data_IF_555896914546
#
_entry.id   IF_555896914546
#
_cell.length_a   1.000
_cell.length_b   1.000
_cell.length_c   1.000
_cell.angle_alpha   90.00
_cell.angle_beta   90.00
_cell.angle_gamma   90.00
#
_symmetry.space_group_name_H-M   'P 1'
#
loop_
_entity.id
_entity.type
_entity.pdbx_description
1 polymer ?
#
# COMPACT_ATOMS: atom_id res chain seq x y z
N UNK A 1 5.38 21.83 19.12
CA UNK A 1 4.38 20.89 18.83
C UNK A 1 4.23 20.64 17.59
N UNK A 2 4.79 18.73 17.81
CA UNK A 2 4.95 18.29 16.43
C UNK A 2 2.89 18.13 16.09
N UNK A 3 3.05 18.80 15.43
CA UNK A 3 1.65 18.12 14.49
C UNK A 3 1.57 17.14 14.19
N UNK A 4 0.12 16.32 14.92
CA UNK A 4 -0.28 15.02 14.49
C UNK A 4 -1.18 14.83 13.32
N UNK A 5 -1.82 15.63 12.73
CA UNK A 5 -2.50 15.81 11.82
C UNK A 5 -1.70 15.76 10.28
N UNK A 6 -2.43 15.25 9.45
CA UNK A 6 -1.41 15.64 8.12
C UNK A 6 -2.10 16.40 6.70
N UNK A 7 -1.87 17.57 6.01
CA UNK A 7 -2.58 18.09 4.96
C UNK A 7 -3.10 16.83 4.16
N UNK A 8 -4.62 17.02 3.96
CA UNK A 8 -4.62 16.51 2.38
C UNK A 8 -5.19 17.25 1.35
N UNK A 9 -5.14 16.72 0.02
CA UNK A 9 -5.45 16.77 -1.39
C UNK A 9 -6.59 17.73 -0.90
N UNK A 10 -7.31 17.42 -0.08
CA UNK A 10 -8.83 17.96 0.19
C UNK A 10 -8.95 19.09 0.71
N UNK A 11 -8.75 20.32 0.19
CA UNK A 11 -8.78 21.69 1.19
C UNK A 11 -9.99 21.74 2.27
N UNK A 12 -9.55 22.02 3.39
CA UNK A 12 -9.74 22.05 4.17
C UNK A 12 -10.36 20.89 5.33
N UNK A 13 -9.43 19.45 4.47
CA UNK A 13 -9.51 18.19 5.44
C UNK A 13 -7.77 17.85 5.81
N UNK A 14 -7.84 17.23 6.80
CA UNK A 14 -6.44 17.13 7.53
C UNK A 14 -6.54 15.48 8.18
N UNK A 15 -5.73 14.67 7.72
CA UNK A 15 -5.49 12.85 8.04
C UNK A 15 -4.68 13.12 9.22
N UNK A 16 -5.75 12.03 9.97
CA UNK A 16 -5.11 11.53 11.49
C UNK A 16 -3.82 10.56 11.08
N UNK A 17 -2.79 11.51 10.84
CA UNK A 17 -1.25 10.34 10.35
C UNK A 17 -0.90 10.25 11.49
N UNK A 18 -0.29 10.73 12.38
CA UNK A 18 0.06 10.34 14.06
C UNK A 18 -0.40 10.60 14.96
N UNK A 19 -1.85 10.57 14.80
CA UNK A 19 -3.20 10.83 15.96
C UNK A 19 -4.39 9.94 15.54
N UNK A 20 -5.03 8.96 16.41
CA UNK A 20 -5.74 8.45 16.05
C UNK A 20 -7.33 8.95 15.95
N UNK A 21 -7.47 7.96 15.00
CA UNK A 21 -9.20 8.75 14.62
C UNK A 21 -10.35 8.56 15.67
N UNK A 22 -10.64 9.33 16.17
CA UNK A 22 -11.71 9.68 17.47
C UNK A 22 -13.26 8.12 17.14
N UNK A 23 -13.50 8.07 15.76
CA UNK A 23 -14.31 7.13 15.22
C UNK A 23 -13.58 5.71 15.01
N UNK A 24 -12.66 5.38 14.81
CA UNK A 24 -12.18 4.20 14.71
C UNK A 24 -11.15 3.60 15.66
N UNK A 25 -10.18 4.55 16.67
CA UNK A 25 -9.22 4.54 16.98
C UNK A 25 -7.78 3.80 16.45
N UNK A 26 -7.67 4.19 15.29
CA UNK A 26 -7.29 4.01 14.05
C UNK A 26 -5.87 5.05 13.78
N UNK A 27 -4.90 4.78 13.35
CA UNK A 27 -4.00 6.12 12.75
C UNK A 27 -4.02 5.73 11.56
N UNK A 28 -4.07 7.20 10.46
CA UNK A 28 -3.83 7.12 9.37
C UNK A 28 -4.94 7.05 8.17
N UNK A 29 -5.23 7.46 7.21
CA UNK A 29 -6.38 7.08 6.14
C UNK A 29 -7.99 8.25 6.43
N UNK A 30 -8.34 8.62 7.91
CA UNK A 30 -8.68 8.94 8.29
C UNK A 30 -8.71 10.21 8.26
N UNK A 31 -9.47 11.31 7.89
CA UNK A 31 -9.92 12.73 7.81
C UNK A 31 -10.76 13.49 8.81
N UNK A 32 -10.18 14.79 9.59
CA UNK A 32 -11.29 15.32 10.09
C UNK A 32 -11.50 16.79 9.71
N UNK A 33 -12.40 17.74 9.68
CA UNK A 33 -12.24 18.74 8.59
C UNK A 33 -11.93 20.00 9.38
N UNK A 34 -11.40 20.99 8.77
CA UNK A 34 -11.13 22.36 9.31
C UNK A 34 -11.77 23.16 10.24
N UNK A 35 -13.16 22.92 10.32
CA UNK A 35 -14.70 23.25 11.29
C UNK A 35 -14.19 22.36 13.17
N UNK A 36 -13.45 21.12 12.34
CA UNK A 36 -13.70 20.24 13.61
C UNK A 36 -14.96 19.44 14.00
N UNK A 37 -15.89 19.18 13.13
CA UNK A 37 -17.28 19.03 13.39
C UNK A 37 -17.58 17.79 12.18
N UNK A 38 -16.64 17.28 11.89
CA UNK A 38 -17.23 15.89 10.65
C UNK A 38 -15.69 15.41 10.81
N UNK A 39 -16.18 14.22 10.85
CA UNK A 39 -14.97 13.23 10.54
C UNK A 39 -15.18 12.15 9.07
N UNK A 40 -14.25 11.98 8.44
CA UNK A 40 -14.16 11.10 7.49
C UNK A 40 -13.58 9.68 8.30
N UNK A 41 -14.40 8.79 8.01
CA UNK A 41 -13.72 7.31 8.75
C UNK A 41 -13.23 6.36 7.53
N UNK A 42 -12.66 5.80 7.18
CA UNK A 42 -12.48 4.93 5.99
C UNK A 42 -12.34 3.35 6.65
N UNK A 43 -13.13 3.50 8.37
CA UNK A 43 -13.42 1.43 8.73
C UNK A 43 -14.39 1.52 9.18
N UNK A 44 -15.37 2.80 9.73
CA UNK A 44 -16.57 2.27 10.56
C UNK A 44 -17.72 2.95 9.65
N UNK A 45 -18.52 2.71 9.45
CA UNK A 45 -19.60 3.11 8.84
C UNK A 45 -20.49 3.72 9.50
N UNK A 46 -21.47 5.02 8.48
CA UNK A 46 -22.17 6.15 8.97
C UNK A 46 -23.51 6.11 8.23
N UNK A 47 -24.26 6.05 8.05
CA UNK A 47 -25.47 6.75 7.26
C UNK A 47 -24.69 7.47 5.92
N UNK A 48 -24.08 8.14 6.11
CA UNK A 48 -23.32 8.93 5.33
C UNK A 48 -22.73 8.35 4.59
N UNK A 49 -22.31 7.95 3.10
CA UNK A 49 -21.59 7.86 2.49
C UNK A 49 -20.60 8.70 1.96
N UNK A 50 -18.89 8.68 2.19
CA UNK A 50 -18.52 10.01 1.47
C UNK A 50 -17.44 9.85 0.35
N UNK A 51 -17.18 8.38 0.00
CA UNK A 51 -16.72 8.25 -1.03
C UNK A 51 -17.36 7.06 -1.43
N UNK A 52 -17.95 6.86 -2.77
CA UNK A 52 -17.68 5.75 -2.89
C UNK A 52 -16.74 4.53 -3.62
N UNK A 53 -15.78 5.69 -3.94
CA UNK A 53 -14.45 4.90 -4.87
C UNK A 53 -13.13 4.50 -4.15
N UNK A 54 -13.18 5.28 -2.97
CA UNK A 54 -12.22 5.06 -1.95
C UNK A 54 -13.64 4.68 -0.79
N UNK A 55 -13.62 3.59 0.01
CA UNK A 55 -14.98 4.02 0.41
C UNK A 55 -14.79 4.26 1.74
N UNK A 56 -15.50 5.11 2.39
CA UNK A 56 -15.56 6.18 3.68
C UNK A 56 -16.67 6.49 3.57
N UNK A 57 -16.73 6.84 4.83
CA UNK A 57 -18.21 7.96 5.79
C UNK A 57 -18.26 8.56 6.17
N UNK A 58 -18.73 9.80 6.30
CA UNK A 58 -19.06 10.87 6.82
C UNK A 58 -19.47 10.54 8.25
N UNK A 59 -18.97 11.00 9.72
CA UNK A 59 -19.52 10.82 10.79
C UNK A 59 -19.26 12.41 11.39
N UNK A 60 -20.56 13.05 12.01
CA UNK A 60 -20.56 14.08 12.57
C UNK A 60 -20.54 14.01 13.98
N UNK A 61 -19.29 14.83 14.35
CA UNK A 61 -19.31 14.80 15.70
C UNK A 61 -20.64 15.91 16.56
N UNK A 62 -20.75 15.80 17.59
CA UNK A 62 -21.55 16.41 18.90
C UNK A 62 -20.88 17.47 19.14
N UNK A 63 -19.71 17.29 19.90
CA UNK A 63 -18.54 18.01 20.00
C UNK A 63 -17.68 18.71 18.99
N UNK A 64 -17.39 19.83 18.82
CA UNK A 64 -16.37 19.96 17.73
C UNK A 64 -15.05 20.05 18.63
N UNK A 65 -13.57 19.52 17.73
CA UNK A 65 -12.50 19.54 17.98
C UNK A 65 -12.03 20.31 17.72
N UNK A 66 -10.90 21.06 18.57
CA UNK A 66 -10.28 21.97 17.71
C UNK A 66 -9.02 21.18 17.18
N UNK A 67 -9.06 22.08 15.96
CA UNK A 67 -7.79 21.41 14.62
C UNK A 67 -6.60 22.54 14.37
N UNK A 68 -6.02 22.37 15.11
CA UNK A 68 -4.82 23.27 14.90
C UNK A 68 -3.79 23.03 13.94
N UNK A 69 -4.06 24.44 12.89
CA UNK A 69 -3.86 24.04 11.33
C UNK A 69 -2.15 24.74 11.88
N UNK A 70 -1.93 26.12 12.70
CA UNK A 70 -0.80 26.59 12.56
C UNK A 70 0.66 26.85 12.76
N UNK A 71 0.44 25.31 12.73
CA UNK A 71 1.56 24.55 13.10
C UNK A 71 2.41 23.96 11.30
N UNK A 72 1.04 23.47 10.91
CA UNK A 72 1.19 23.00 9.24
C UNK A 72 2.00 23.95 8.29
N UNK A 73 2.56 23.98 8.02
CA UNK A 73 3.63 24.77 6.89
C UNK A 73 2.64 24.92 6.14
N UNK A 74 3.30 26.01 4.97
CA UNK A 74 2.34 26.50 3.66
C UNK A 74 1.90 25.21 2.89
N UNK A 75 0.88 25.29 1.89
CA UNK A 75 0.41 24.27 1.32
C UNK A 75 1.61 24.26 0.38
N UNK A 76 2.45 23.04 -0.09
CA UNK A 76 2.72 22.91 -1.38
C UNK A 76 1.89 23.03 -2.33
N UNK A 77 2.39 23.47 -3.27
CA UNK A 77 1.64 23.23 -4.62
C UNK A 77 2.27 21.94 -5.12
N UNK A 78 1.27 21.22 -5.06
CA UNK A 78 1.35 19.61 -5.71
C UNK A 78 0.69 19.95 -7.05
N UNK A 79 1.58 18.82 -8.07
CA UNK A 79 1.11 18.74 -9.46
C UNK A 79 0.49 17.54 -9.71
N UNK A 80 -0.37 17.37 -10.20
CA UNK A 80 -1.38 16.63 -11.05
C UNK A 80 0.02 15.42 -11.74
N UNK A 81 -0.84 14.02 -11.62
CA UNK A 81 0.30 13.16 -12.28
C UNK A 81 -0.13 12.92 -13.75
N UNK A 82 1.23 13.17 -14.27
CA UNK A 82 1.46 12.68 -15.63
C UNK A 82 0.46 11.36 -16.11
N UNK A 83 0.20 11.53 -17.99
CA UNK A 83 0.00 10.38 -18.00
C UNK A 83 1.27 8.95 -17.76
N UNK A 84 -0.08 8.11 -18.10
CA UNK A 84 1.34 6.58 -17.73
C UNK A 84 2.38 6.46 -18.41
N UNK A 85 1.91 6.40 -20.09
CA UNK A 85 3.54 6.56 -20.53
C UNK A 85 4.40 7.43 -20.65
N UNK A 86 4.17 8.81 -19.71
CA UNK A 86 5.22 9.37 -20.04
C UNK A 86 6.07 9.27 -18.27
N UNK A 87 5.23 8.49 -17.55
CA UNK A 87 5.64 8.00 -16.10
C UNK A 87 6.52 6.57 -15.89
N UNK A 88 6.06 6.04 -17.43
CA UNK A 88 6.52 4.28 -17.74
C UNK A 88 8.12 5.08 -18.37
N UNK A 89 8.13 6.10 -18.82
CA UNK A 89 9.41 5.90 -19.56
C UNK A 89 10.54 6.73 -18.41
N UNK A 90 10.04 7.32 -17.95
CA UNK A 90 10.60 8.04 -16.87
C UNK A 90 11.26 7.27 -15.57
N UNK A 91 10.32 5.98 -15.44
CA UNK A 91 10.37 5.12 -14.45
C UNK A 91 11.38 4.06 -14.65
N UNK A 92 11.17 3.87 -16.30
CA UNK A 92 11.96 2.58 -16.94
C UNK A 92 13.59 3.38 -16.93
N UNK A 93 13.93 4.54 -16.97
CA UNK A 93 14.73 5.38 -17.66
C UNK A 93 15.69 4.76 -15.50
N UNK A 94 14.44 5.61 -14.71
CA UNK A 94 15.45 5.46 -13.94
C UNK A 94 15.64 4.33 -12.81
N UNK A 95 15.28 3.07 -13.16
CA UNK A 95 15.59 1.58 -13.00
C UNK A 95 16.59 1.19 -13.56
N UNK A 96 16.86 1.82 -14.82
CA UNK A 96 18.46 1.38 -15.56
C UNK A 96 19.53 2.03 -14.83
N UNK A 97 19.04 3.74 -14.04
CA UNK A 97 20.07 4.12 -13.43
C UNK A 97 20.04 3.25 -12.28
N UNK A 98 19.46 1.94 -12.02
CA UNK A 98 19.92 1.94 -10.29
C UNK A 98 19.82 0.72 -10.11
N UNK A 99 20.77 -0.31 -9.42
CA UNK A 99 20.99 -1.79 -9.22
C UNK A 99 20.70 -2.17 -7.91
N UNK A 100 20.51 -3.48 -7.64
CA UNK A 100 20.17 -4.03 -6.63
C UNK A 100 21.08 -4.23 -5.72
N UNK A 101 21.02 -3.83 -4.29
CA UNK A 101 22.65 -4.44 -3.28
C UNK A 101 21.90 -5.59 -2.93
N UNK A 102 23.30 -5.93 -2.97
CA UNK A 102 23.75 -7.50 -1.76
C UNK A 102 22.65 -7.99 -1.21
N UNK A 103 22.11 -6.60 0.06
CA UNK A 103 21.06 -7.81 0.80
C UNK A 103 19.79 -7.92 0.23
N UNK A 104 19.38 -6.66 -0.62
CA UNK A 104 18.09 -6.83 -1.50
C UNK A 104 18.28 -7.69 -2.41
N UNK A 105 19.57 -8.14 -2.89
CA UNK A 105 19.55 -9.64 -3.80
C UNK A 105 19.12 -10.65 -3.23
N UNK A 106 19.99 -10.88 -2.36
CA UNK A 106 19.58 -12.25 -1.10
C UNK A 106 18.40 -12.30 -0.77
N UNK A 107 17.72 -11.48 0.00
CA UNK A 107 16.56 -11.68 0.25
C UNK A 107 15.63 -11.62 -0.87
N UNK A 108 15.44 -11.45 -2.07
CA UNK A 108 14.64 -11.20 -3.21
C UNK A 108 15.17 -13.51 -3.85
N UNK A 109 16.03 -13.98 -3.54
CA UNK A 109 16.85 -14.52 -4.12
C UNK A 109 16.84 -15.83 -2.75
N UNK A 110 16.32 -15.74 -1.63
CA UNK A 110 16.31 -16.39 -0.94
C UNK A 110 14.90 -17.82 -1.17
N UNK A 111 15.09 -18.81 -0.26
CA UNK A 111 14.09 -19.65 -0.66
C UNK A 111 12.69 -19.28 -0.20
N UNK A 112 12.93 -18.76 0.81
CA UNK A 112 11.17 -17.29 1.41
C UNK A 112 10.72 -16.59 0.02
N UNK A 113 11.13 -16.32 -0.85
CA UNK A 113 10.78 -15.22 -1.92
C UNK A 113 11.31 -16.16 -3.27
N UNK A 114 12.27 -16.77 -3.53
CA UNK A 114 11.92 -18.06 -4.74
C UNK A 114 12.78 -17.37 -5.95
N UNK A 115 12.91 -16.24 -5.73
CA UNK A 115 13.27 -15.16 -7.27
C UNK A 115 14.24 -15.44 -7.77
N UNK A 116 14.88 -15.86 -9.16
CA UNK A 116 15.98 -15.61 -10.28
C UNK A 116 16.81 -14.54 -10.54
N UNK A 117 17.61 -14.74 -10.93
CA UNK A 117 18.18 -13.43 -11.19
C UNK A 117 17.17 -13.00 -12.43
N UNK A 118 17.23 -13.35 -13.20
CA UNK A 118 16.11 -13.12 -14.47
C UNK A 118 15.03 -12.19 -14.23
N UNK A 119 13.94 -13.16 -12.96
CA UNK A 119 13.12 -12.41 -12.85
C UNK A 119 13.36 -11.32 -12.17
N UNK A 120 14.25 -11.23 -11.53
CA UNK A 120 14.70 -9.51 -11.03
C UNK A 120 15.00 -8.86 -11.95
N UNK A 121 15.55 -9.04 -12.82
CA UNK A 121 16.07 -7.98 -14.00
C UNK A 121 14.61 -7.75 -14.75
N UNK A 122 13.97 -8.40 -14.84
CA UNK A 122 12.65 -8.33 -16.20
C UNK A 122 12.07 -7.68 -15.27
N UNK A 123 11.68 -7.87 -14.12
CA UNK A 123 10.55 -7.20 -13.03
C UNK A 123 10.90 -5.63 -12.93
N UNK A 124 12.63 -5.46 -12.68
CA UNK A 124 12.83 -4.57 -12.35
C UNK A 124 12.94 -3.90 -10.99
N UNK A 125 13.06 -5.42 -10.32
CA UNK A 125 13.37 -4.66 -8.86
C UNK A 125 14.49 -4.11 -8.57
N UNK A 126 14.68 -3.15 -7.67
CA UNK A 126 16.01 -2.35 -7.69
C UNK A 126 15.98 -1.74 -6.26
N UNK A 127 17.19 -1.28 -6.11
CA UNK A 127 17.32 -1.14 -4.62
C UNK A 127 17.31 0.63 -4.55
N UNK A 128 16.56 1.60 -3.49
CA UNK A 128 16.42 3.01 -3.61
C UNK A 128 17.85 3.53 -3.73
N UNK A 129 18.31 4.22 -4.46
CA UNK A 129 19.60 4.44 -4.46
C UNK A 129 19.66 6.05 -3.26
N UNK A 130 21.21 5.82 -2.57
CA UNK A 130 21.39 6.13 -1.41
C UNK A 130 22.02 7.74 -1.71
N UNK A 131 22.16 8.32 -2.99
CA UNK A 131 21.91 9.37 -3.78
C UNK A 131 21.27 9.80 -4.53
N UNK A 132 19.67 10.08 -4.28
CA UNK A 132 18.83 10.12 -5.28
C UNK A 132 18.77 11.42 -6.67
N UNK A 133 19.80 12.43 -5.72
CA UNK A 133 19.64 13.01 -6.51
C UNK A 133 20.96 13.08 -7.99
N UNK A 134 21.88 12.13 -7.68
CA UNK A 134 22.42 11.93 -8.69
C UNK A 134 21.77 11.32 -9.77
N UNK A 135 21.12 10.38 -9.21
CA UNK A 135 19.81 9.21 -10.26
C UNK A 135 19.46 10.49 -11.24
N UNK A 136 18.63 11.47 -10.97
CA UNK A 136 18.03 12.52 -11.18
C UNK A 136 19.05 13.05 -12.68
N UNK A 137 20.13 13.52 -12.06
CA UNK A 137 21.20 14.27 -12.85
C UNK A 137 21.00 12.93 -13.96
N UNK A 138 21.52 12.02 -13.83
CA UNK A 138 21.39 10.94 -15.05
C UNK A 138 20.49 10.68 -16.00
N UNK A 139 19.24 10.22 -15.36
CA UNK A 139 17.90 10.61 -15.88
C UNK A 139 17.83 11.81 -16.62
N UNK A 140 18.03 13.09 -16.27
CA UNK A 140 18.18 14.27 -16.87
C UNK A 140 19.22 13.95 -18.47
N UNK A 141 20.15 13.51 -17.95
CA UNK A 141 21.36 13.49 -18.91
C UNK A 141 20.60 12.35 -20.07
N UNK A 142 20.29 11.50 -19.24
CA UNK A 142 19.55 10.69 -20.61
C UNK A 142 18.34 10.31 -21.65
N UNK A 143 17.02 11.79 -20.81
CA UNK A 143 16.63 11.68 -21.60
C UNK A 143 16.03 13.49 -21.67
N UNK A 144 17.04 14.14 -21.35
CA UNK A 144 16.71 15.73 -21.54
C UNK A 144 15.77 16.53 -20.70
N UNK A 145 15.37 16.43 -19.63
CA UNK A 145 14.25 16.73 -18.47
C UNK A 145 14.81 17.14 -17.90
N UNK A 146 14.82 18.70 -17.79
CA UNK A 146 14.81 19.26 -16.76
C UNK A 146 14.31 19.72 -15.55
N UNK A 147 12.85 19.20 -15.45
CA UNK A 147 11.70 19.41 -14.71
C UNK A 147 11.09 18.45 -14.66
N UNK A 148 10.68 18.06 -13.68
CA UNK A 148 9.50 16.41 -13.47
C UNK A 148 8.23 16.65 -12.75
N UNK A 149 7.67 17.87 -13.12
CA UNK A 149 6.36 18.25 -12.28
C UNK A 149 5.58 16.58 -12.92
N UNK A 150 4.59 16.39 -11.96
CA UNK A 150 3.25 15.37 -11.64
C UNK A 150 4.12 14.07 -12.39
N UNK A 151 5.41 13.70 -11.70
CA UNK A 151 6.34 12.52 -11.43
C UNK A 151 6.58 12.06 -10.11
N UNK A 152 5.23 10.99 -9.43
CA UNK A 152 5.21 10.66 -8.41
C UNK A 152 6.49 10.10 -7.97
N UNK A 153 6.97 10.86 -6.66
CA UNK A 153 8.40 10.34 -5.70
C UNK A 153 9.38 11.92 -6.38
N UNK A 154 9.24 12.66 -7.66
CA UNK A 154 10.35 13.53 -7.70
C UNK A 154 9.71 15.03 -7.32
N UNK A 155 10.69 15.94 -6.76
CA UNK A 155 10.57 16.84 -6.37
C UNK A 155 11.96 17.99 -6.26
N UNK A 156 11.47 18.96 -5.86
CA UNK A 156 11.86 20.05 -6.14
C UNK A 156 12.70 20.90 -4.53
N UNK A 157 14.17 20.74 -4.34
CA UNK A 157 14.87 21.31 -3.13
C UNK A 157 15.35 22.34 -3.34
N UNK A 158 16.38 23.01 -2.73
CA UNK A 158 17.19 24.48 -2.74
C UNK A 158 18.42 23.99 -3.40
N UNK A 159 18.42 22.71 -3.75
CA UNK A 159 20.26 22.13 -4.71
C UNK A 159 19.16 22.06 -6.05
N UNK A 160 18.00 21.59 -6.24
CA UNK A 160 17.64 21.16 -7.37
C UNK A 160 16.73 19.85 -7.49
N UNK A 161 16.36 19.08 -8.38
CA UNK A 161 15.67 17.91 -8.58
C UNK A 161 16.08 17.14 -7.49
N UNK A 162 15.26 16.10 -6.88
CA UNK A 162 15.26 14.75 -6.24
C UNK A 162 14.32 13.96 -6.23
N UNK A 163 14.48 12.59 -5.37
CA UNK A 163 13.68 11.43 -5.76
C UNK A 163 13.22 11.72 -3.58
N UNK A 164 12.11 11.63 -3.27
CA UNK A 164 11.83 11.17 -1.92
C UNK A 164 11.12 10.07 -1.87
N UNK A 165 12.25 9.19 -1.03
CA UNK A 165 11.89 7.73 -0.81
C UNK A 165 12.51 7.15 0.61
N UNK A 166 13.02 6.17 1.07
CA UNK A 166 13.73 5.53 1.95
C UNK A 166 14.34 3.92 1.49
N UNK A 167 15.46 4.18 2.39
CA UNK A 167 16.17 2.71 1.99
C UNK A 167 15.43 1.58 1.99
N UNK A 168 15.36 0.68 0.67
CA UNK A 168 14.61 -0.38 0.53
C UNK A 168 14.50 -0.73 -0.56
N UNK A 169 13.84 -2.18 -0.63
CA UNK A 169 13.51 -2.48 -2.50
C UNK A 169 12.26 -1.70 -3.04
N UNK A 170 12.80 -1.20 -4.51
CA UNK A 170 11.77 -0.48 -5.44
C UNK A 170 11.25 -1.72 -5.72
N UNK A 171 9.88 -1.81 -5.98
CA UNK A 171 8.71 -3.01 -6.43
C UNK A 171 7.61 -1.99 -7.47
N UNK A 172 8.32 -1.97 -8.87
CA UNK A 172 7.63 -1.19 -9.89
C UNK A 172 6.07 -2.05 -10.15
N UNK A 173 5.50 -0.90 -10.25
CA UNK A 173 3.45 -1.27 -10.08
C UNK A 173 3.77 -1.10 -12.23
N UNK A 174 3.13 -2.00 -12.27
CA UNK A 174 2.54 -2.15 -13.70
C UNK A 174 1.32 -2.01 -13.91
N UNK A 175 0.76 -1.50 -14.82
CA UNK A 175 -0.67 -1.30 -15.28
C UNK A 175 -0.96 -2.33 -16.34
N UNK A 176 -2.06 -2.36 -16.79
CA UNK A 176 -2.25 -3.56 -17.75
C UNK A 176 -2.12 -3.19 -19.24
N UNK A 177 -1.15 -2.15 -19.55
CA UNK A 177 -0.75 -2.02 -20.65
C UNK A 177 1.07 -1.96 -20.42
N UNK A 178 1.42 -3.02 -19.45
CA UNK A 178 2.97 -2.63 -19.13
C UNK A 178 3.97 -1.58 -18.85
N UNK A 179 3.31 -0.63 -18.33
CA UNK A 179 3.81 0.58 -18.18
C UNK A 179 3.57 0.99 -16.73
N UNK A 180 5.02 1.52 -16.33
CA UNK A 180 5.21 1.45 -14.86
C UNK A 180 4.36 2.60 -14.25
N UNK A 181 3.69 2.52 -13.19
CA UNK A 181 3.07 3.59 -12.99
C UNK A 181 3.27 4.12 -11.14
N UNK A 182 4.11 3.19 -10.81
CA UNK A 182 4.68 3.55 -9.57
C UNK A 182 5.52 3.04 -8.72
N UNK A 183 5.86 3.58 -7.94
CA UNK A 183 6.87 2.49 -7.16
C UNK A 183 5.95 2.36 -5.55
N UNK A 184 6.13 0.58 -5.10
CA UNK A 184 5.94 0.55 -3.94
C UNK A 184 7.64 0.55 -2.90
N UNK A 185 8.25 0.95 -2.09
CA UNK A 185 9.35 0.60 -1.30
C UNK A 185 8.85 0.13 -0.06
N UNK A 186 9.84 -1.84 -0.54
CA UNK A 186 10.01 -2.48 0.74
C UNK A 186 10.61 -1.75 1.72
N UNK A 187 10.57 -0.92 2.68
CA UNK A 187 11.91 -0.77 3.42
C UNK A 187 12.37 -1.70 4.37
N UNK A 188 13.51 -1.55 4.73
CA UNK A 188 14.73 -2.33 5.44
C UNK A 188 14.46 -2.13 6.74
N UNK A 189 14.63 -1.27 7.25
CA UNK A 189 14.12 -1.47 8.93
C UNK A 189 12.91 -0.71 8.99
N UNK A 190 11.69 -0.93 9.38
CA UNK A 190 10.20 -0.31 9.47
C UNK A 190 10.19 -0.69 10.79
N UNK A 191 9.78 1.05 11.45
CA UNK A 191 10.42 2.00 12.87
C UNK A 191 8.84 1.19 12.97
N UNK A 192 8.73 0.58 14.78
CA UNK A 192 7.94 0.33 15.36
C UNK A 192 7.12 1.27 15.68
N UNK A 193 5.05 0.79 15.94
CA UNK A 193 4.32 1.89 16.08
C UNK A 193 3.82 1.57 17.23
N UNK A 194 2.50 2.50 18.31
CA UNK A 194 1.78 1.87 19.00
C UNK A 194 0.56 1.96 18.52
N UNK A 195 -0.47 0.72 19.14
CA UNK A 195 -1.84 0.22 18.49
C UNK A 195 -2.44 0.84 20.22
N UNK A 196 -2.81 2.33 20.38
CA UNK A 196 -3.76 2.59 21.36
C UNK A 196 -5.11 2.12 21.91
N UNK A 197 -5.69 1.52 22.87
CA UNK A 197 -7.18 1.85 23.56
C UNK A 197 -7.39 2.64 24.41
N UNK A 198 -8.17 3.64 24.28
CA UNK A 198 -7.84 4.72 25.36
C UNK A 198 -8.48 4.53 26.32
N UNK A 199 -9.57 3.07 26.75
CA UNK A 199 -10.27 3.07 27.53
C UNK A 199 -11.11 4.31 28.09
N UNK A 200 -11.23 4.31 29.26
CA UNK A 200 -11.62 5.44 30.11
C UNK A 200 -10.94 7.18 29.63
N UNK A 201 -9.46 7.36 29.16
CA UNK A 201 -8.50 7.81 29.55
C UNK A 201 -9.01 8.60 28.54
N UNK A 202 -9.13 10.03 29.09
CA UNK A 202 -9.32 10.84 27.69
C UNK A 202 -8.23 11.54 27.53
N UNK A 203 -8.05 11.39 26.44
CA UNK A 203 -6.49 12.15 25.27
C UNK A 203 -5.62 10.86 25.64
N UNK A 204 -5.40 9.84 26.26
CA UNK A 204 -4.28 9.31 26.09
C UNK A 204 -3.64 8.81 24.53
N UNK A 205 -2.19 9.01 24.78
CA UNK A 205 -1.05 9.38 23.76
C UNK A 205 -0.22 8.37 23.79
N UNK A 206 0.61 7.16 23.26
CA UNK A 206 1.34 6.74 23.44
C UNK A 206 2.31 6.90 22.08
N UNK A 207 3.70 6.61 22.45
CA UNK A 207 4.67 6.35 21.05
C UNK A 207 6.00 5.66 21.38
N UNK A 208 6.99 5.13 20.37
CA UNK A 208 8.23 4.84 20.54
C UNK A 208 8.77 5.94 20.36
N UNK A 209 9.43 5.84 21.72
CA UNK A 209 10.56 7.47 21.68
C UNK A 209 12.15 6.83 21.46
N UNK A 210 12.45 5.59 21.76
CA UNK A 210 13.54 5.00 21.08
C UNK A 210 13.19 3.89 20.08
N UNK A 211 13.76 3.95 19.24
CA UNK A 211 13.73 2.28 18.42
C UNK A 211 14.48 1.42 18.95
N UNK A 212 14.06 -0.03 18.91
CA UNK A 212 12.58 -0.55 18.21
C UNK A 212 12.02 -0.46 19.65
N UNK A 213 11.40 -0.13 20.89
CA UNK A 213 10.86 -0.84 21.75
C UNK A 213 10.55 0.42 23.10
N UNK A 214 11.45 1.03 22.67
CA UNK A 214 11.00 2.19 24.05
C UNK A 214 10.04 2.99 24.02
N UNK A 215 8.48 2.56 25.02
CA UNK A 215 7.15 3.37 24.63
C UNK A 215 7.04 4.48 25.82
N UNK A 216 6.63 5.72 25.45
CA UNK A 216 6.25 6.34 26.76
C UNK A 216 4.18 6.79 26.46
N UNK A 217 4.01 6.55 27.06
CA UNK A 217 2.44 6.82 27.36
C UNK A 217 2.17 8.55 28.22
N UNK A 218 1.43 9.18 27.13
CA UNK A 218 1.15 10.94 27.44
C UNK A 218 -0.38 10.98 27.85
N UNK A 219 -0.93 11.93 28.87
CA UNK A 219 -2.02 12.75 29.11
C UNK A 219 -2.31 13.71 29.06
N UNK A 220 -2.66 14.93 28.24
CA UNK A 220 -2.65 16.09 28.07
C UNK A 220 -0.78 16.84 27.99
N UNK A 221 -0.26 16.01 27.43
CA UNK A 221 1.47 16.19 27.06
C UNK A 221 2.09 15.63 28.46
N UNK A 222 1.52 15.64 29.14
CA UNK A 222 2.30 14.96 30.63
C UNK A 222 2.59 14.02 30.21
N UNK A 223 3.93 12.87 30.33
CA UNK A 223 4.50 11.71 30.49
C UNK A 223 4.01 10.96 31.88
N UNK A 224 3.01 9.97 31.44
CA UNK A 224 2.24 9.12 32.64
C UNK A 224 3.22 7.77 32.59
N UNK A 225 3.49 6.91 31.71
CA UNK A 225 4.27 5.97 31.44
C UNK A 225 5.25 5.49 30.52
N UNK A 226 6.29 4.57 30.77
CA UNK A 226 7.38 3.99 30.19
C UNK A 226 7.03 3.44 30.22
N UNK A 227 8.07 2.29 29.52
CA UNK A 227 8.20 0.53 29.25
C UNK A 227 8.81 0.83 28.19
N UNK A 228 9.98 -0.57 28.34
CA UNK A 228 10.22 -1.15 27.04
C UNK A 228 9.52 -2.28 26.70
N UNK A 229 8.89 -2.44 25.63
CA UNK A 229 7.96 -3.68 25.33
C UNK A 229 8.37 -4.46 24.02
N UNK A 230 8.15 -5.70 24.03
CA UNK A 230 8.21 -6.57 22.86
C UNK A 230 6.76 -6.52 21.68
N UNK A 231 7.20 -6.56 20.91
CA UNK A 231 6.70 -6.35 19.60
C UNK A 231 5.54 -7.63 19.63
N UNK A 232 3.74 -6.76 19.69
CA UNK A 232 2.61 -7.85 19.90
C UNK A 232 2.57 -7.60 21.88
N UNK A 233 3.28 -7.38 22.42
CA UNK A 233 3.03 -6.73 23.53
C UNK A 233 1.99 -6.41 24.00
N UNK A 234 0.98 -6.11 24.78
CA UNK A 234 -0.09 -5.07 25.61
C UNK A 234 0.02 -4.65 26.63
N UNK A 235 0.18 -3.38 27.45
CA UNK A 235 0.41 -3.15 28.45
C UNK A 235 -0.60 -1.97 28.83
N UNK A 236 -1.07 -2.03 30.18
CA UNK A 236 -1.93 -1.12 30.92
C UNK A 236 -1.38 0.07 31.02
N UNK A 237 -1.85 0.93 31.21
CA UNK A 237 -1.47 2.14 31.53
C UNK A 237 -2.62 2.95 32.33
N UNK A 238 -2.49 3.18 33.40
CA UNK A 238 -3.53 3.87 34.13
C UNK A 238 -3.23 5.23 34.73
N UNK A 239 -4.11 5.86 34.94
CA UNK A 239 -4.01 7.46 35.30
C UNK A 239 -4.96 7.74 36.27
N UNK A 240 -5.00 8.09 37.62
CA UNK A 240 -6.07 7.76 38.70
C UNK A 240 -7.06 6.64 39.04
N UNK A 241 -8.06 6.77 38.07
CA UNK A 241 -9.10 5.53 38.28
C UNK A 241 -9.07 4.93 37.10
N UNK A 242 -8.47 5.36 36.07
CA UNK A 242 -8.82 5.21 34.45
C UNK A 242 -8.01 4.61 33.78
N UNK A 243 -8.17 3.43 33.00
CA UNK A 243 -6.74 2.82 32.49
C UNK A 243 -7.62 2.82 30.85
N UNK A 244 -6.26 2.34 30.32
CA UNK A 244 -6.22 2.68 29.05
C UNK A 244 -5.24 1.34 29.12
N UNK A 245 -4.88 0.92 27.18
CA UNK A 245 -3.63 -0.02 26.81
C UNK A 245 -2.79 0.64 25.75
N UNK A 246 -1.65 -0.09 25.95
CA UNK A 246 -1.06 0.67 24.22
C UNK A 246 -0.21 -0.80 24.16
N UNK A 247 -0.52 -0.88 22.94
CA UNK A 247 0.34 -2.54 22.11
C UNK A 247 1.26 -2.13 21.17
N UNK A 248 2.85 -2.73 21.78
CA UNK A 248 3.54 -2.14 20.68
C UNK A 248 3.22 -3.11 19.33
N UNK A 249 3.57 -2.62 18.22
CA UNK A 249 3.13 -3.16 16.76
C UNK A 249 4.40 -3.18 15.88
N UNK A 250 4.67 -3.75 15.05
CA UNK A 250 5.29 -3.51 14.09
C UNK A 250 5.27 -2.46 12.73
N UNK A 251 5.79 -1.90 12.58
CA UNK A 251 6.04 -0.79 11.48
C UNK A 251 5.14 -1.19 10.35
N UNK A 252 4.53 -0.13 9.41
CA UNK A 252 4.47 -0.23 8.43
C UNK A 252 5.94 -0.65 7.10
N UNK A 253 5.48 -1.81 6.42
CA UNK A 253 6.75 -1.68 5.81
C UNK A 253 7.11 -1.61 4.32
N UNK A 254 5.84 -0.86 3.55
CA UNK A 254 5.49 -0.29 2.44
C UNK A 254 5.05 0.57 2.08
N UNK A 255 5.95 1.54 1.68
CA UNK A 255 5.68 2.57 1.16
C UNK A 255 5.55 3.34 0.05
N UNK A 256 4.50 4.13 -0.40
CA UNK A 256 4.68 4.39 -1.56
C UNK A 256 5.68 5.25 -2.12
N UNK A 257 6.31 5.29 -3.63
CA UNK A 257 6.73 6.58 -4.03
C UNK A 257 6.12 7.41 -4.23
N UNK A 258 6.66 8.63 -3.43
CA UNK A 258 5.54 9.89 -3.38
C UNK A 258 6.01 10.88 -2.80
N UNK A 259 5.99 12.33 -3.57
CA UNK A 259 6.23 13.31 -2.66
C UNK A 259 5.47 14.63 -2.72
N UNK A 260 4.48 14.04 -2.46
CA UNK A 260 3.16 14.80 -1.93
C UNK A 260 3.08 15.83 -1.40
N UNK A 261 4.10 15.57 -0.36
CA UNK A 261 4.22 16.65 1.01
C UNK A 261 5.65 17.53 0.52
N UNK A 262 6.14 17.54 -0.58
CA UNK A 262 7.09 18.12 -1.24
C UNK A 262 7.18 19.76 -2.03
N UNK A 263 8.08 20.78 -1.96
CA UNK A 263 7.75 21.26 -3.10
C UNK A 263 7.44 20.50 -4.65
N UNK A 264 7.30 21.06 -5.26
CA UNK A 264 6.72 20.89 -6.87
C UNK A 264 6.87 19.39 -6.90
N UNK A 265 6.38 18.60 -5.66
CA UNK A 265 6.03 17.32 -5.85
C UNK A 265 4.83 16.90 -6.20
N UNK A 266 4.75 15.20 -6.47
CA UNK A 266 3.63 14.62 -6.89
C UNK A 266 3.30 13.54 -5.46
N UNK A 267 1.90 13.23 -5.48
CA UNK A 267 1.35 12.13 -4.84
C UNK A 267 1.19 10.38 -5.68
N UNK A 268 1.57 9.57 -4.99
CA UNK A 268 1.86 8.17 -5.98
C UNK A 268 0.21 8.08 -6.93
N UNK A 269 -0.94 8.68 -6.38
CA UNK A 269 -1.89 8.51 -7.10
C UNK A 269 -3.36 7.99 -6.02
N UNK A 270 -4.52 8.44 -6.36
CA UNK A 270 -5.89 8.23 -6.10
C UNK A 270 -6.87 7.97 -6.83
N UNK A 271 -6.95 6.74 -7.12
CA UNK A 271 -6.70 5.75 -6.06
C UNK A 271 -5.49 5.49 -6.34
N UNK A 272 -4.95 4.57 -5.37
CA UNK A 272 -3.69 4.02 -5.39
C UNK A 272 -3.44 2.95 -6.52
N UNK A 273 -2.44 2.74 -7.18
CA UNK A 273 -2.28 1.87 -8.43
C UNK A 273 -2.58 0.20 -8.32
N UNK A 274 -3.20 0.14 -9.00
CA UNK A 274 -3.41 -1.27 -9.47
C UNK A 274 -2.04 -2.36 -9.95
N UNK A 275 -1.64 -3.32 -9.56
CA UNK A 275 -0.20 -3.95 -10.14
C UNK A 275 -0.87 -5.02 -11.11
N UNK A 276 -0.82 -5.09 -12.19
CA UNK A 276 -0.69 -6.33 -13.36
C UNK A 276 0.56 -7.26 -13.26
N UNK A 277 0.65 -8.39 -12.45
CA UNK A 277 1.27 -9.70 -12.55
C UNK A 277 1.37 -10.43 -13.29
N UNK A 278 2.26 -10.75 -14.26
CA UNK A 278 2.11 -11.38 -15.84
C UNK A 278 3.49 -13.00 -15.32
N UNK A 279 3.60 -14.08 -15.27
CA UNK A 279 4.91 -14.76 -15.71
C UNK A 279 5.88 -14.33 -16.41
N UNK A 280 6.72 -14.54 -16.07
CA UNK A 280 8.53 -14.02 -16.70
C UNK A 280 8.60 -14.19 -18.04
N UNK A 281 8.14 -15.25 -18.55
CA UNK A 281 8.01 -16.20 -19.75
C UNK A 281 7.02 -14.69 -20.72
N UNK A 282 5.83 -14.36 -20.08
CA UNK A 282 4.79 -13.88 -21.12
C UNK A 282 5.56 -12.39 -21.04
N UNK A 283 6.33 -11.35 -19.59
CA UNK A 283 6.32 -10.69 -19.25
C UNK A 283 7.56 -9.96 -20.46
N UNK A 284 8.47 -10.85 -20.67
CA UNK A 284 9.65 -10.54 -21.95
C UNK A 284 8.97 -10.48 -23.18
N UNK A 285 7.57 -10.76 -23.81
CA UNK A 285 7.23 -10.38 -24.95
C UNK A 285 5.99 -9.25 -24.65
N UNK A 286 5.79 -8.71 -23.90
CA UNK A 286 4.45 -7.71 -23.34
C UNK A 286 5.36 -6.56 -23.78
N UNK A 287 5.16 -5.84 -24.91
CA UNK A 287 5.39 -4.32 -25.02
C UNK A 287 4.91 -3.52 -24.15
N UNK A 288 5.57 -2.71 -23.78
CA UNK A 288 4.83 -1.34 -22.86
C UNK A 288 3.56 -0.53 -24.10
N UNK A 289 3.09 0.04 -23.48
CA UNK A 289 1.44 0.24 -24.24
C UNK A 289 0.64 -0.85 -25.16
N UNK A 290 0.35 -1.96 -24.58
CA UNK A 290 -0.20 -2.83 -25.58
C UNK A 290 -1.00 -3.14 -24.33
N UNK A 291 -2.29 -3.18 -24.84
CA UNK A 291 -3.41 -3.77 -23.57
C UNK A 291 -3.36 -5.38 -23.25
N UNK A 292 -2.98 -5.61 -22.22
CA UNK A 292 -2.97 -6.90 -21.93
C UNK A 292 -4.53 -7.72 -21.80
N UNK A 293 -4.60 -9.26 -22.40
CA UNK A 293 -6.22 -9.13 -22.42
C UNK A 293 -5.71 -10.90 -21.60
N UNK A 294 -6.83 -11.16 -20.76
CA UNK A 294 -6.77 -12.21 -20.17
C UNK A 294 -8.40 -12.90 -19.55
N UNK A 295 -8.53 -14.10 -20.26
CA UNK A 295 -10.43 -14.68 -19.75
C UNK A 295 -10.30 -14.87 -18.40
N UNK A 296 -9.22 -15.37 -17.77
CA UNK A 296 -9.03 -15.38 -16.27
C UNK A 296 -8.33 -14.91 -15.28
N UNK A 297 -8.21 -14.42 -14.52
CA UNK A 297 -7.20 -13.77 -13.21
C UNK A 297 -7.42 -13.87 -11.82
N UNK A 298 -6.71 -14.03 -11.16
CA UNK A 298 -6.29 -13.87 -9.94
C UNK A 298 -6.12 -12.82 -9.34
N UNK A 299 -6.58 -12.33 -8.03
CA UNK A 299 -6.70 -11.12 -7.26
C UNK A 299 -5.88 -11.34 -6.09
N UNK A 300 -5.18 -10.36 -5.28
CA UNK A 300 -3.88 -10.94 -4.15
C UNK A 300 -4.00 -9.18 -3.93
N UNK A 301 -3.19 -9.31 -2.61
CA UNK A 301 -2.72 -8.31 -1.95
C UNK A 301 -1.39 -8.19 -2.37
N UNK A 302 -0.72 -6.39 -3.07
CA UNK A 302 0.33 -6.44 -2.83
C UNK A 302 1.25 -6.95 -3.99
N UNK A 303 2.17 -6.39 -4.30
CA UNK A 303 2.85 -6.42 -5.79
C UNK A 303 3.83 -7.70 -5.77
N UNK A 304 4.90 -7.41 -4.73
CA UNK A 304 5.47 -8.92 -4.73
C UNK A 304 5.39 -9.97 -4.67
N UNK A 305 3.92 -10.01 -4.21
CA UNK A 305 3.59 -11.47 -3.65
C UNK A 305 2.53 -11.67 -5.11
N UNK A 306 2.49 -10.80 -5.70
CA UNK A 306 1.22 -11.19 -7.58
C UNK A 306 2.47 -11.41 -8.33
N UNK A 307 3.63 -10.63 -8.22
CA UNK A 307 4.79 -11.54 -9.15
C UNK A 307 5.70 -12.67 -9.03
N UNK A 308 5.25 -13.05 -7.80
CA UNK A 308 5.73 -14.58 -6.78
C UNK A 308 4.76 -15.55 -7.48
N UNK A 309 3.10 -15.06 -7.15
CA UNK A 309 2.32 -15.87 -7.29
C UNK A 309 2.09 -16.09 -9.16
N UNK A 310 2.52 -15.08 -9.82
CA UNK A 310 2.06 -15.60 -11.29
C UNK A 310 3.31 -16.21 -11.72
N UNK A 311 4.30 -16.23 -11.35
CA UNK A 311 5.86 -16.94 -11.68
C UNK A 311 4.90 -18.61 -11.15
N UNK A 312 4.54 -18.52 -9.99
CA UNK A 312 4.73 -20.42 -9.86
C UNK A 312 3.08 -21.03 -10.26
N UNK A 313 2.10 -19.91 -10.22
CA UNK A 313 1.13 -20.21 -11.10
C UNK A 313 1.72 -21.02 -12.39
N UNK A 314 2.37 -20.78 -13.30
CA UNK A 314 2.78 -20.91 -14.53
C UNK A 314 3.90 -22.21 -14.20
N UNK A 315 4.58 -22.06 -12.89
CA UNK A 315 5.35 -23.30 -13.34
C UNK A 315 4.63 -25.06 -12.28
N UNK A 316 3.43 -24.81 -11.79
CA UNK A 316 2.74 -25.59 -10.75
C UNK A 316 1.65 -25.87 -11.96
N UNK A 317 0.70 -25.57 -12.30
CA UNK A 317 -0.34 -25.86 -12.94
C UNK A 317 0.31 -26.36 -14.50
N UNK A 318 -1.00 -27.24 -14.95
CA UNK A 318 -0.92 -27.76 -16.21
C UNK A 318 -1.00 -26.90 -17.35
N UNK A 319 -0.99 -27.29 -18.48
CA UNK A 319 -1.12 -25.75 -19.29
C UNK A 319 -2.73 -25.62 -20.40
N UNK A 320 -3.47 -26.86 -19.79
CA UNK A 320 -5.38 -27.01 -19.65
C UNK A 320 -5.55 -26.31 -18.49
N UNK A 321 -4.55 -26.99 -17.40
CA UNK A 321 -5.31 -26.09 -15.83
C UNK A 321 -5.18 -24.66 -15.95
N UNK A 322 -4.25 -24.09 -16.80
CA UNK A 322 -3.87 -22.45 -16.70
C UNK A 322 -4.91 -21.80 -18.14
N UNK A 323 -5.48 -22.69 -18.67
CA UNK A 323 -6.53 -21.97 -19.69
C UNK A 323 -8.16 -21.99 -19.24
N UNK A 324 -8.11 -22.65 -17.85
CA UNK A 324 -8.82 -22.40 -16.82
C UNK A 324 -8.89 -21.42 -16.27
N UNK A 325 -7.91 -21.42 -15.23
CA UNK A 325 -7.75 -20.12 -14.12
C UNK A 325 -6.80 -19.18 -14.56
N UNK A 326 -6.18 -19.25 -15.33
CA UNK A 326 -4.95 -18.00 -16.07
C UNK A 326 -3.92 -18.42 -15.19
N UNK A 327 -3.06 -17.43 -15.67
CA UNK A 327 -1.74 -16.73 -14.64
C UNK A 327 -1.46 -15.69 -14.85
N UNK A 328 -1.97 -14.53 -14.68
CA UNK A 328 -2.28 -12.93 -14.61
C UNK A 328 -2.66 -12.84 -13.37
N UNK A 329 -2.16 -12.21 -12.58
CA UNK A 329 -2.60 -12.14 -11.25
C UNK A 329 -2.54 -10.10 -10.57
N UNK A 330 -3.51 -9.90 -10.37
CA UNK A 330 -3.81 -8.44 -10.23
C UNK A 330 -3.67 -8.07 -8.55
N UNK A 331 -2.87 -7.24 -8.26
CA UNK A 331 -2.34 -7.19 -6.80
C UNK A 331 -3.29 -5.52 -6.44
N UNK A 332 -3.81 -5.37 -5.64
CA UNK A 332 -4.43 -4.30 -4.84
C UNK A 332 -3.56 -4.23 -3.67
N UNK A 333 -3.74 -2.83 -3.46
CA UNK A 333 -2.44 -2.24 -2.41
C UNK A 333 -3.36 -2.65 -1.11
N UNK A 334 -4.55 -2.91 -1.10
CA UNK A 334 -5.09 -3.55 0.50
C UNK A 334 -6.46 -3.94 -0.38
N UNK A 335 -7.11 -4.79 0.77
CA UNK A 335 -8.70 -5.35 0.70
C UNK A 335 -9.89 -3.99 -0.06
N UNK A 336 -9.70 -2.97 1.04
CA UNK A 336 -10.37 -1.73 0.64
C UNK A 336 -10.20 -1.61 -0.24
N UNK A 337 -9.32 -1.49 -1.18
CA UNK A 337 -9.38 -0.90 -2.64
C UNK A 337 -9.87 -1.71 -3.66
N UNK A 338 -10.63 -3.24 -3.69
CA UNK A 338 -10.50 -3.45 -4.95
C UNK A 338 -11.80 -3.00 -5.38
N UNK A 339 -12.36 -1.68 -5.22
CA UNK A 339 -12.72 -1.09 -6.62
C UNK A 339 -11.74 -0.99 -7.65
N UNK A 340 -10.96 -0.50 -7.11
CA UNK A 340 -9.77 -0.28 -8.14
C UNK A 340 -9.41 -1.05 -9.60
N UNK A 341 -9.94 -2.52 -9.34
CA UNK A 341 -9.52 -3.55 -10.07
C UNK A 341 -10.82 -3.53 -10.99
N UNK A 342 -12.27 -3.23 -10.97
CA UNK A 342 -13.10 -3.24 -11.58
C UNK A 342 -12.91 -2.61 -13.55
N UNK A 343 -12.63 -1.77 -13.37
CA UNK A 343 -12.45 -0.84 -14.96
C UNK A 343 -11.20 -2.00 -15.56
N UNK A 344 -9.96 -2.16 -15.09
CA UNK A 344 -9.42 -2.96 -15.49
C UNK A 344 -9.78 -4.59 -15.96
N UNK A 345 -10.59 -5.45 -15.09
CA UNK A 345 -10.98 -6.45 -15.43
C UNK A 345 -12.50 -6.22 -16.45
N UNK A 346 -12.60 -5.24 -16.82
CA UNK A 346 -13.40 -4.98 -18.20
C UNK A 346 -12.51 -4.35 -19.18
N UNK A 347 -12.04 -3.75 -18.98
CA UNK A 347 -10.37 -3.06 -19.80
C UNK A 347 -9.64 -4.61 -20.85
N UNK A 348 -9.67 -5.68 -19.68
CA UNK A 348 -8.75 -6.97 -19.80
C UNK A 348 -9.40 -7.68 -20.95
N UNK A 349 -11.30 -7.66 -20.47
CA UNK A 349 -11.51 -8.88 -21.14
C UNK A 349 -12.45 -10.02 -20.34
N UNK A 350 -11.75 -9.71 -19.45
CA UNK A 350 -12.07 -11.05 -18.37
C UNK A 350 -13.16 -11.62 -18.11
N UNK A 351 -13.56 -12.72 -17.71
CA UNK A 351 -14.57 -13.54 -17.23
C UNK A 351 -14.67 -14.09 -16.35
N UNK A 352 -13.62 -14.49 -16.07
CA UNK A 352 -13.26 -15.06 -15.04
C UNK A 352 -12.18 -15.12 -13.77
N UNK A 353 -12.70 -15.04 -12.40
CA UNK A 353 -11.69 -13.62 -11.30
C UNK A 353 -11.13 -15.50 -10.14
N UNK A 354 -10.73 -15.77 -9.70
CA UNK A 354 -9.63 -16.05 -8.85
C UNK A 354 -9.49 -15.55 -7.46
N UNK A 355 -9.98 -15.49 -6.73
CA UNK A 355 -9.85 -14.34 -5.09
C UNK A 355 -8.87 -15.05 -4.35
N UNK A 356 -7.77 -14.33 -4.12
CA UNK A 356 -6.76 -15.11 -3.72
C UNK A 356 -6.52 -14.19 -2.18
N UNK A 357 -6.96 -13.66 -1.62
CA UNK A 357 -6.51 -12.81 -0.42
C UNK A 357 -6.12 -13.26 0.90
N UNK A 358 -4.82 -12.90 1.68
CA UNK A 358 -4.69 -13.78 2.79
C UNK A 358 -5.52 -14.45 3.81
N UNK A 359 -4.84 -15.50 4.30
CA UNK A 359 -5.61 -16.40 4.73
C UNK A 359 -6.64 -15.39 6.20
N UNK A 360 -5.95 -14.67 6.57
CA UNK A 360 -6.34 -13.73 8.31
C UNK A 360 -7.85 -13.11 7.15
N UNK A 361 -8.31 -12.97 6.51
CA UNK A 361 -9.51 -13.07 6.08
C UNK A 361 -10.70 -13.41 6.51
N UNK A 362 -10.21 -14.94 7.25
CA UNK A 362 -11.50 -15.62 7.96
C UNK A 362 -11.23 -15.41 9.12
N UNK A 363 -10.49 -14.50 9.96
CA UNK A 363 -10.74 -13.66 10.94
C UNK A 363 -10.93 -12.44 11.52
N UNK A 364 -10.60 -11.89 10.46
CA UNK A 364 -10.90 -10.03 10.29
C UNK A 364 -12.02 -10.05 9.90
N UNK A 365 -13.39 -9.30 10.10
CA UNK A 365 -14.42 -9.13 10.08
C UNK A 365 -14.40 -7.76 8.97
N UNK A 366 -13.39 -6.97 8.84
CA UNK A 366 -13.48 -5.92 7.85
C UNK A 366 -12.88 -6.21 6.65
N UNK A 367 -12.03 -7.07 6.65
CA UNK A 367 -11.56 -8.06 5.53
C UNK A 367 -12.74 -9.04 5.08
N UNK A 368 -13.21 -9.65 5.76
CA UNK A 368 -14.21 -10.44 5.29
C UNK A 368 -15.58 -9.85 4.67
N UNK A 369 -15.67 -8.38 5.07
CA UNK A 369 -16.78 -7.53 4.58
C UNK A 369 -16.27 -7.15 2.95
N UNK A 370 -14.94 -6.67 3.07
CA UNK A 370 -14.52 -6.44 1.45
C UNK A 370 -14.94 -7.33 0.58
N UNK A 371 -14.03 -8.30 0.87
CA UNK A 371 -14.63 -9.78 0.12
C UNK A 371 -15.64 -9.89 -0.56
N UNK A 372 -17.09 -9.94 0.71
CA UNK A 372 -17.88 -9.89 0.16
C UNK A 372 -18.85 -9.29 -1.16
N UNK A 373 -18.37 -7.61 -0.35
CA UNK A 373 -18.85 -6.23 -1.47
C UNK A 373 -18.18 -6.88 -2.79
N UNK A 374 -16.45 -7.36 -2.93
CA UNK A 374 -16.08 -7.37 -4.03
C UNK A 374 -17.19 -8.78 -4.54
N UNK A 375 -17.13 -9.87 -4.12
CA UNK A 375 -17.88 -10.92 -4.51
C UNK A 375 -19.52 -10.41 -5.23
N UNK A 376 -20.11 -9.89 -4.64
CA UNK A 376 -21.29 -9.52 -4.73
C UNK A 376 -21.17 -8.52 -5.90
N UNK A 377 -20.22 -7.46 -6.35
CA UNK A 377 -20.01 -6.94 -7.57
C UNK A 377 -19.67 -7.21 -8.81
N UNK A 378 -18.46 -8.65 -8.78
CA UNK A 378 -18.15 -9.24 -9.74
C UNK A 378 -19.50 -10.55 -10.42
N UNK A 379 -20.26 -11.14 -9.54
CA UNK A 379 -21.76 -11.14 -9.78
C UNK A 379 -22.61 -10.13 -10.35
N UNK A 380 -22.52 -9.24 -9.73
CA UNK A 380 -23.71 -8.18 -10.47
C UNK A 380 -23.10 -8.07 -11.98
N UNK A 381 -22.23 -7.77 -12.54
CA UNK A 381 -21.48 -7.52 -13.52
C UNK A 381 -21.22 -8.79 -14.41
N UNK A 382 -21.86 -9.87 -14.07
CA UNK A 382 -21.67 -11.28 -14.52
C UNK A 382 -20.23 -11.97 -14.93
N UNK A 383 -19.52 -11.40 -13.75
CA UNK A 383 -18.05 -12.61 -13.97
C UNK A 383 -18.32 -13.54 -13.51
N UNK A 384 -17.82 -14.82 -13.41
CA UNK A 384 -17.55 -15.94 -12.49
C UNK A 384 -16.46 -15.98 -11.53
N UNK A 385 -16.70 -16.02 -10.65
CA UNK A 385 -15.57 -16.41 -9.49
C UNK A 385 -15.38 -17.67 -8.56
N UNK A 386 -14.21 -17.86 -7.52
CA UNK A 386 -14.10 -18.83 -7.13
C UNK A 386 -13.19 -18.11 -5.69
N UNK A 387 -13.20 -18.46 -4.97
CA UNK A 387 -12.30 -17.94 -3.53
C UNK A 387 -11.51 -19.08 -3.62
N UNK A 388 -10.08 -18.81 -3.72
CA UNK A 388 -9.13 -19.60 -3.29
C UNK A 388 -8.74 -19.64 -1.84
N UNK A 389 -8.43 -20.94 -1.62
CA UNK A 389 -8.72 -21.48 0.02
C UNK A 389 -7.42 -22.21 0.19
N UNK A 390 -6.55 -22.31 1.66
CA UNK A 390 -5.60 -23.61 1.87
C UNK A 390 -5.26 -23.01 3.13
N UNK A 391 -4.36 -24.02 4.00
CA UNK A 391 -4.29 -24.24 5.53
C UNK A 391 -3.05 -22.74 5.33
N UNK A 392 -3.28 -22.18 6.71
CA UNK A 392 -2.44 -21.12 7.40
C UNK A 392 -1.06 -21.40 8.15
N UNK A 393 -0.72 -23.17 7.51
CA UNK A 393 0.15 -23.55 8.12
C UNK A 393 1.35 -23.89 6.74
N UNK A 394 0.13 -23.63 5.56
CA UNK A 394 1.12 -23.76 4.01
C UNK A 394 1.18 -22.64 3.88
N UNK A 395 0.78 -21.16 4.59
CA UNK A 395 1.33 -20.09 4.38
C UNK A 395 1.01 -18.66 4.77
N UNK A 396 0.53 -17.44 4.71
CA UNK A 396 -0.26 -16.32 5.02
C UNK A 396 -0.67 -16.09 4.02
N UNK A 397 0.22 -15.88 2.94
CA UNK A 397 -0.50 -15.38 1.47
C UNK A 397 -0.38 -16.49 0.34
N UNK A 398 -0.62 -16.24 -1.02
CA UNK A 398 -0.48 -17.37 -1.96
C UNK A 398 0.82 -17.51 -2.44
N UNK A 399 1.12 -16.05 -2.49
CA UNK A 399 2.79 -16.86 -2.58
C UNK A 399 3.51 -17.60 -1.89
N UNK A 400 3.24 -17.62 -0.58
CA UNK A 400 3.66 -18.63 0.34
C UNK A 400 3.59 -19.44 -0.07
N UNK A 401 2.20 -19.94 -0.38
CA UNK A 401 1.86 -21.46 -0.39
C UNK A 401 2.44 -21.94 -1.66
N UNK A 402 2.25 -21.37 -2.68
CA UNK A 402 2.87 -21.74 -4.16
C UNK A 402 4.57 -22.33 -4.39
N UNK A 403 5.43 -21.14 -3.58
CA UNK A 403 6.97 -21.73 -2.99
C UNK A 403 6.61 -22.82 -2.43
N UNK A 404 5.94 -22.89 -1.49
CA UNK A 404 6.11 -24.47 -0.85
C UNK A 404 5.33 -25.48 -1.72
N UNK A 405 4.96 -25.05 -3.15
CA UNK A 405 4.11 -26.37 -3.84
C UNK A 405 3.08 -27.11 -3.36
N UNK A 406 2.50 -25.95 -2.68
CA UNK A 406 1.06 -26.37 -2.37
C UNK A 406 -0.15 -25.50 -3.00
N UNK A 407 -0.79 -26.25 -3.44
CA UNK A 407 -2.22 -26.44 -4.66
C UNK A 407 -3.71 -25.22 -3.82
N UNK A 408 -3.37 -24.08 -3.91
CA UNK A 408 -5.25 -23.58 -2.68
C UNK A 408 -5.74 -24.17 -3.74
N UNK A 409 -6.95 -24.89 -2.54
CA UNK A 409 -8.22 -25.03 -3.21
C UNK A 409 -9.32 -23.64 -3.45
N UNK A 410 -10.04 -24.50 -5.41
CA UNK A 410 -10.46 -23.30 -5.77
C UNK A 410 -11.75 -23.24 -5.44
N UNK A 411 -12.51 -22.64 -4.48
CA UNK A 411 -13.84 -23.47 -4.78
C UNK A 411 -14.79 -21.98 -4.81
N UNK A 412 -15.41 -22.19 -5.69
CA UNK A 412 -16.98 -21.84 -6.71
C UNK A 412 -17.52 -20.67 -6.01
N UNK A 413 -17.63 -19.97 -6.34
CA UNK A 413 -18.73 -18.63 -5.73
C UNK A 413 -19.87 -18.62 -6.04
N UNK A 414 -19.98 -18.35 -7.62
CA UNK A 414 -21.05 -18.17 -8.49
C UNK A 414 -20.90 -18.82 -9.62
#
# INVERSE_FOLDING_TARGET
MINNLRRTKMKGWYEYYRETCPVCEKKGGCMINEKGDAIVCIRVESKTIFSQNFQSWLHRLVEKKKVDISAMGDEFKTNKKVPSTILDSVYRTFLNCTDVSLPHYTHLTSTERGMTDSELNIRGYRSFPKQPWEIVKEITKQMGYQKFPGIPGFYRNQFGWSISGMEGIMIPYRNHFNEIIGFQIRVDDPKNDVEINTGNIEHLRARVIKQPNRVQAFVQGEMIWEKEMEVGQTESVDSDEESGTVKLVKGQRYFWLSSASKEDGTGAGDPSPVHVAVPTSQLRLWNSSTLHQADSVWITEGALKADIAAEHIEKIYSSEELLEIGSTVLAIPGVNTWRTVMPILEEMGVKHVNIALDMDVMSNPQVEYYLKELAIELKNKGYTANLAIWNTDDGKGIDDVLINRRIPQLRKLF
#
